data_IF_297441047446
#
_entry.id   IF_297441047446
#
_cell.length_a   1.000
_cell.length_b   1.000
_cell.length_c   1.000
_cell.angle_alpha   90.00
_cell.angle_beta   90.00
_cell.angle_gamma   90.00
#
_symmetry.space_group_name_H-M   'P 1'
#
loop_
_entity.id
_entity.type
_entity.pdbx_description
1 polymer ?
#
# COMPACT_ATOMS: atom_id res chain seq x y z
N UNK A 1 12.92 17.89 -15.10
CA UNK A 1 12.42 16.81 -15.84
C UNK A 1 10.82 17.65 -16.59
N UNK A 2 11.03 17.37 -17.75
CA UNK A 2 9.75 18.14 -18.86
C UNK A 2 8.57 16.96 -18.48
N UNK A 3 7.05 18.11 -18.68
CA UNK A 3 6.32 17.59 -18.29
C UNK A 3 5.33 16.43 -18.54
N UNK A 4 6.17 15.72 -19.51
CA UNK A 4 5.28 15.08 -20.28
C UNK A 4 5.91 13.40 -20.61
N UNK A 5 7.22 13.07 -20.09
CA UNK A 5 7.30 12.01 -20.20
C UNK A 5 6.45 11.21 -19.42
N UNK A 6 5.17 10.04 -19.34
CA UNK A 6 4.78 9.36 -19.10
C UNK A 6 5.41 7.68 -18.94
N UNK A 7 5.88 7.89 -17.52
CA UNK A 7 7.00 6.46 -17.42
C UNK A 7 6.27 5.68 -18.20
N UNK A 8 6.86 4.73 -19.11
CA UNK A 8 6.31 3.44 -19.42
C UNK A 8 7.26 2.60 -18.79
N UNK A 9 6.61 0.83 -18.45
CA UNK A 9 7.64 -0.01 -18.77
C UNK A 9 6.75 -1.26 -19.60
N UNK A 10 7.72 -1.52 -20.44
CA UNK A 10 7.22 -2.58 -21.40
C UNK A 10 7.24 -3.85 -20.93
N UNK A 11 5.84 -4.50 -21.35
CA UNK A 11 5.53 -5.68 -20.68
C UNK A 11 4.11 -5.38 -19.84
N UNK A 12 4.52 -4.30 -18.89
CA UNK A 12 3.47 -3.84 -17.90
C UNK A 12 2.55 -3.07 -18.07
N UNK A 13 1.08 -3.12 -17.48
CA UNK A 13 0.28 -2.31 -17.51
C UNK A 13 0.33 -1.64 -16.10
N UNK A 14 0.18 -0.03 -15.94
CA UNK A 14 0.40 1.02 -15.36
C UNK A 14 -0.82 1.10 -14.63
N UNK A 15 -0.92 1.16 -13.45
CA UNK A 15 -2.37 1.92 -12.51
C UNK A 15 -1.37 2.94 -11.54
N UNK A 16 -1.95 4.06 -11.82
CA UNK A 16 -1.22 5.03 -11.13
C UNK A 16 -2.49 6.56 -10.73
N UNK A 17 -2.82 6.82 -9.61
CA UNK A 17 -3.74 8.06 -9.20
C UNK A 17 -3.13 9.81 -10.15
N UNK A 18 -4.17 10.45 -10.68
CA UNK A 18 -3.68 11.43 -11.66
C UNK A 18 -2.92 12.25 -10.36
N UNK A 19 -2.03 12.80 -10.85
CA UNK A 19 -0.87 13.92 -9.86
C UNK A 19 -1.77 15.11 -9.72
N UNK A 20 -2.48 15.52 -8.08
CA UNK A 20 -2.47 16.52 -7.90
C UNK A 20 -1.00 17.19 -7.13
N UNK A 21 -0.77 18.65 -6.62
CA UNK A 21 0.32 19.65 -6.60
C UNK A 21 0.83 19.20 -5.44
N UNK A 22 0.51 17.55 -4.43
CA UNK A 22 1.24 17.25 -3.51
C UNK A 22 1.26 15.91 -3.46
N UNK A 23 1.14 15.26 -4.72
CA UNK A 23 1.22 13.56 -5.03
C UNK A 23 2.82 13.56 -4.90
N UNK A 24 3.46 12.25 -4.27
CA UNK A 24 4.63 11.76 -3.91
C UNK A 24 5.30 10.48 -5.19
N UNK A 25 3.65 10.41 -5.66
CA UNK A 25 4.18 9.55 -7.20
C UNK A 25 4.13 8.16 -6.99
N UNK A 26 3.07 7.43 -6.64
CA UNK A 26 2.86 5.87 -6.34
C UNK A 26 2.69 5.08 -7.51
N UNK A 27 2.94 4.24 -7.71
CA UNK A 27 2.30 3.57 -8.68
C UNK A 27 2.07 1.97 -8.94
N UNK A 28 1.11 1.49 -9.44
CA UNK A 28 1.39 -0.11 -9.62
C UNK A 28 1.16 -0.93 -10.85
N UNK A 29 2.68 -1.15 -11.01
CA UNK A 29 3.00 -2.14 -12.55
C UNK A 29 2.58 -3.91 -12.32
N UNK A 30 1.19 -4.06 -12.98
CA UNK A 30 1.06 -5.36 -13.50
C UNK A 30 1.77 -6.59 -14.89
N UNK A 31 2.09 -7.21 -14.39
CA UNK A 31 2.67 -7.98 -15.93
C UNK A 31 1.67 -7.92 -17.42
N UNK A 32 1.61 -7.44 -18.24
CA UNK A 32 0.39 -7.48 -19.24
C UNK A 32 -0.27 -8.91 -19.39
N UNK A 33 0.23 -9.88 -19.10
CA UNK A 33 -0.45 -11.26 -19.10
C UNK A 33 -0.79 -11.36 -17.81
N UNK A 34 -0.66 -10.93 -16.90
CA UNK A 34 -1.86 -11.07 -15.74
C UNK A 34 -3.21 -10.20 -15.68
N UNK A 35 -4.47 -10.76 -15.81
CA UNK A 35 -5.56 -9.87 -15.87
C UNK A 35 -6.07 -9.45 -14.85
N UNK A 36 -6.30 -7.89 -14.45
CA UNK A 36 -6.11 -7.03 -13.74
C UNK A 36 -7.24 -6.06 -13.84
N UNK A 37 -7.39 -5.13 -12.71
CA UNK A 37 -8.70 -4.34 -13.08
C UNK A 37 -8.27 -3.02 -11.99
N UNK A 38 -8.97 -2.15 -12.25
CA UNK A 38 -8.52 -0.76 -11.52
C UNK A 38 -9.66 -0.82 -10.36
N UNK A 39 -9.56 -1.01 -9.13
CA UNK A 39 -10.75 -0.96 -7.78
C UNK A 39 -10.06 0.92 -7.22
N UNK A 40 -11.39 1.43 -7.20
CA UNK A 40 -11.64 2.37 -6.16
C UNK A 40 -10.90 2.46 -4.90
N UNK A 41 -9.53 2.98 -4.34
CA UNK A 41 -9.09 2.33 -3.07
C UNK A 41 -9.94 3.35 -1.91
N UNK A 42 -9.54 2.30 -0.88
CA UNK A 42 -10.28 2.81 0.33
C UNK A 42 -9.72 4.14 0.67
N UNK A 43 -10.49 5.18 1.50
CA UNK A 43 -9.86 6.17 2.01
C UNK A 43 -8.42 5.64 3.62
N UNK A 44 -7.95 6.48 3.67
CA UNK A 44 -6.33 5.65 4.84
C UNK A 44 -6.18 6.81 5.33
N UNK A 45 -6.82 8.22 5.63
CA UNK A 45 -6.47 9.47 6.02
C UNK A 45 -6.08 10.42 5.25
N UNK A 46 -6.12 11.67 5.63
CA UNK A 46 -5.82 12.72 4.92
C UNK A 46 -4.18 12.98 4.34
N UNK A 47 -4.09 12.57 3.13
CA UNK A 47 -2.62 13.26 2.55
C UNK A 47 -2.52 11.99 2.74
N UNK A 48 -2.62 10.64 2.61
CA UNK A 48 -2.07 9.51 2.58
C UNK A 48 -3.05 8.77 0.82
N UNK A 49 -1.32 8.68 0.59
CA UNK A 49 -1.98 8.15 -1.02
C UNK A 49 -2.18 6.64 -1.23
N UNK A 50 -3.15 6.22 -1.97
CA UNK A 50 -3.71 4.77 -1.80
C UNK A 50 -3.93 4.21 -3.31
N UNK A 51 -3.64 3.49 -3.58
CA UNK A 51 -4.05 2.77 -4.85
C UNK A 51 -4.40 1.08 -4.75
N UNK A 52 -5.49 0.84 -5.57
CA UNK A 52 -5.97 -0.25 -5.13
C UNK A 52 -6.04 -0.81 -6.78
N UNK A 53 -5.60 -1.99 -6.92
CA UNK A 53 -5.96 -2.85 -8.20
C UNK A 53 -6.20 -4.51 -7.83
N UNK A 54 -7.49 -5.05 -8.70
CA UNK A 54 -7.92 -6.75 -8.52
C UNK A 54 -6.86 -7.10 -9.71
N UNK A 55 -6.04 -8.08 -9.10
CA UNK A 55 -5.74 -9.59 -9.88
C UNK A 55 -6.85 -10.49 -9.81
N UNK A 56 -7.04 -10.57 -11.15
CA UNK A 56 -7.84 -11.78 -11.24
C UNK A 56 -7.16 -13.12 -11.49
N UNK A 57 -7.62 -13.96 -10.71
CA UNK A 57 -7.14 -15.30 -10.50
C UNK A 57 -8.34 -16.51 -11.33
N UNK A 58 -7.77 -17.57 -11.81
CA UNK A 58 -9.11 -18.59 -12.16
C UNK A 58 -10.08 -18.36 -11.23
N UNK A 59 -10.33 -18.73 -9.97
CA UNK A 59 -11.64 -18.64 -9.14
C UNK A 59 -11.48 -17.90 -7.99
N UNK A 60 -11.08 -16.76 -8.59
CA UNK A 60 -11.12 -15.91 -7.08
C UNK A 60 -10.36 -14.51 -7.68
N UNK A 61 -10.13 -13.70 -6.88
CA UNK A 61 -9.05 -12.18 -6.78
C UNK A 61 -8.62 -11.95 -5.94
N UNK A 62 -7.50 -10.67 -5.81
CA UNK A 62 -6.88 -10.74 -4.85
C UNK A 62 -6.71 -9.04 -5.07
N UNK A 63 -7.56 -8.64 -4.15
CA UNK A 63 -7.40 -6.89 -4.62
C UNK A 63 -6.20 -6.43 -3.56
N UNK A 64 -4.91 -5.57 -4.52
CA UNK A 64 -3.74 -5.16 -4.07
C UNK A 64 -3.53 -4.10 -3.80
N UNK A 65 -3.08 -3.13 -2.19
CA UNK A 65 -3.54 -1.79 -2.39
C UNK A 65 -1.92 -1.44 -1.93
N UNK A 66 -1.52 -0.44 -2.81
CA UNK A 66 -0.16 0.51 -2.54
C UNK A 66 -0.64 1.57 -1.74
N UNK A 67 -0.22 2.02 -0.44
CA UNK A 67 -0.28 2.40 0.52
C UNK A 67 0.93 3.20 0.23
N UNK A 68 1.06 5.09 0.40
CA UNK A 68 2.25 5.71 0.96
C UNK A 68 1.51 6.30 1.70
N UNK A 69 2.07 6.64 2.81
CA UNK A 69 1.88 7.65 3.90
C UNK A 69 3.15 8.50 4.19
N UNK A 70 2.89 9.60 3.89
CA UNK A 70 4.14 10.94 4.02
C UNK A 70 4.62 10.72 5.74
N UNK A 71 5.23 11.27 6.38
CA UNK A 71 6.00 11.18 7.69
C UNK A 71 5.13 12.25 8.61
N UNK A 72 4.91 13.07 7.84
CA UNK A 72 3.75 14.28 8.62
C UNK A 72 2.13 13.92 8.75
N UNK A 73 1.82 12.80 8.32
CA UNK A 73 0.36 12.34 8.13
C UNK A 73 0.08 11.11 9.16
N UNK A 74 -1.47 11.86 9.25
CA UNK A 74 -1.68 10.04 10.32
C UNK A 74 -2.36 8.81 9.35
N UNK A 75 -1.99 7.84 9.55
CA UNK A 75 -2.69 6.39 8.76
C UNK A 75 -3.99 6.32 9.59
N UNK A 76 -4.90 6.16 9.02
CA UNK A 76 -6.34 5.53 9.35
C UNK A 76 -6.85 4.31 8.30
N UNK A 77 -6.34 3.55 9.33
CA UNK A 77 -6.40 1.58 8.28
C UNK A 77 -7.80 0.88 8.27
N UNK A 78 -8.29 1.74 9.57
CA UNK A 78 -9.98 0.85 9.76
C UNK A 78 -10.38 0.75 8.71
N UNK A 79 -10.68 1.23 7.31
CA UNK A 79 -11.40 0.87 6.32
C UNK A 79 -10.94 -0.39 5.71
N UNK A 80 -9.82 -0.22 5.38
CA UNK A 80 -8.73 -1.45 4.81
C UNK A 80 -8.80 -3.10 5.85
N UNK A 81 -8.86 -2.54 6.89
CA UNK A 81 -9.25 -3.90 7.53
C UNK A 81 -10.43 -4.26 7.63
N UNK A 82 -11.49 -3.72 6.94
CA UNK A 82 -12.70 -4.02 7.53
C UNK A 82 -12.87 -4.94 5.72
N UNK A 83 -12.36 -3.91 4.49
CA UNK A 83 -12.62 -4.89 3.04
C UNK A 83 -11.62 -5.99 3.40
N UNK A 84 -10.11 -6.01 4.19
CA UNK A 84 -9.91 -7.82 4.11
C UNK A 84 -10.51 -8.85 5.06
N UNK A 85 -11.40 -8.11 6.05
CA UNK A 85 -12.68 -9.71 6.24
C UNK A 85 -13.65 -10.15 4.92
N UNK A 86 -13.74 -9.35 4.20
CA UNK A 86 -14.70 -9.56 2.97
C UNK A 86 -14.10 -10.02 1.72
N UNK A 87 -12.63 -9.90 1.27
CA UNK A 87 -11.76 -10.33 0.20
C UNK A 87 -10.41 -10.42 0.29
N UNK A 88 -10.15 -11.32 -0.11
CA UNK A 88 -8.80 -11.39 -0.82
C UNK A 88 -7.64 -9.94 -0.36
N UNK A 89 -6.97 -9.78 0.15
CA UNK A 89 -6.12 -8.56 0.31
C UNK A 89 -4.46 -8.45 0.18
N UNK A 90 -3.91 -7.88 -0.29
CA UNK A 90 -2.37 -7.51 0.07
C UNK A 90 -2.14 -6.23 0.33
N UNK A 91 -1.89 -5.85 1.29
CA UNK A 91 -1.65 -4.13 1.72
C UNK A 91 0.01 -4.32 1.53
N UNK A 92 0.69 -3.66 0.75
CA UNK A 92 1.71 -3.40 0.93
C UNK A 92 2.05 -1.67 0.61
N UNK A 93 3.43 -1.07 1.07
CA UNK A 93 3.84 0.69 0.55
C UNK A 93 4.60 0.99 1.81
N UNK A 94 4.91 2.29 1.45
CA UNK A 94 5.49 2.84 2.48
C UNK A 94 4.77 3.36 3.77
N UNK A 95 4.68 3.01 4.89
CA UNK A 95 3.75 3.90 5.83
C UNK A 95 4.62 4.43 6.97
N UNK A 96 5.32 4.91 6.32
CA UNK A 96 6.22 5.96 7.53
C UNK A 96 6.32 5.63 9.08
N UNK A 97 6.00 4.23 9.34
CA UNK A 97 5.32 3.58 10.50
C UNK A 97 6.89 2.84 11.29
N UNK A 98 7.05 3.01 12.40
CA UNK A 98 7.84 2.24 13.31
C UNK A 98 7.42 1.52 14.48
N UNK A 99 7.52 0.59 14.66
CA UNK A 99 7.31 -0.63 15.91
C UNK A 99 8.54 -2.11 15.83
N UNK A 100 8.61 -2.37 16.79
CA UNK A 100 9.01 -3.76 16.70
C UNK A 100 8.59 -5.06 16.15
N UNK A 101 7.23 -5.15 16.55
CA UNK A 101 6.68 -5.81 15.67
C UNK A 101 6.28 -5.76 14.45
N UNK A 102 6.70 -5.17 13.92
CA UNK A 102 6.89 -4.94 12.21
C UNK A 102 8.18 -4.71 11.51
N UNK A 103 9.12 -5.66 12.38
CA UNK A 103 10.58 -5.14 12.32
C UNK A 103 11.11 -4.15 12.25
N UNK A 104 10.70 -2.68 12.86
CA UNK A 104 11.74 -1.40 12.46
C UNK A 104 12.54 -1.58 13.96
N UNK A 105 13.71 -1.01 13.72
CA UNK A 105 14.68 -1.09 14.57
C UNK A 105 14.61 0.49 15.41
N UNK A 106 13.75 1.22 14.21
CA UNK A 106 13.79 3.01 14.62
C UNK A 106 12.93 2.93 16.14
N UNK A 107 12.97 4.40 16.67
CA UNK A 107 12.11 4.51 17.65
C UNK A 107 10.46 4.19 17.31
N UNK A 108 9.46 3.95 18.34
CA UNK A 108 8.24 3.39 17.79
C UNK A 108 6.99 5.07 17.60
N UNK A 109 7.02 4.54 16.41
CA UNK A 109 5.70 5.71 16.30
C UNK A 109 4.16 5.26 16.86
N UNK A 110 3.54 6.63 16.67
CA UNK A 110 1.91 6.35 16.65
C UNK A 110 1.55 5.32 16.02
N UNK A 111 1.65 5.51 14.83
CA UNK A 111 1.48 4.93 13.90
C UNK A 111 1.48 3.61 13.50
N UNK A 112 2.85 3.14 13.89
CA UNK A 112 3.31 1.62 14.29
C UNK A 112 2.65 1.21 15.23
N UNK A 113 2.22 1.84 16.30
CA UNK A 113 1.35 1.67 17.22
C UNK A 113 0.39 0.83 17.29
N UNK A 114 -0.39 2.04 16.00
CA UNK A 114 -1.64 1.90 15.62
C UNK A 114 -1.57 0.29 14.54
N UNK A 115 -0.67 0.32 13.58
CA UNK A 115 -0.93 -1.06 12.74
C UNK A 115 -0.76 -1.99 13.39
N UNK A 116 -0.45 -2.34 14.82
CA UNK A 116 0.52 -3.32 15.46
C UNK A 116 -0.94 -3.49 16.31
N UNK A 117 -1.99 -2.64 16.86
CA UNK A 117 -2.95 -2.75 17.32
C UNK A 117 -4.23 -3.63 16.54
N UNK A 118 -4.00 -2.96 15.46
CA UNK A 118 -5.22 -3.30 14.19
C UNK A 118 -4.54 -4.70 13.82
N UNK A 119 -2.95 -5.17 13.84
CA UNK A 119 -2.50 -6.44 13.62
C UNK A 119 -3.06 -7.35 15.37
N UNK A 120 -3.44 -6.95 16.28
CA UNK A 120 -3.80 -7.64 16.91
C UNK A 120 -5.54 -8.12 17.11
N UNK A 121 -5.89 -7.08 16.44
CA UNK A 121 -7.44 -6.90 16.88
C UNK A 121 -7.87 -7.87 15.65
N UNK A 122 -7.20 -7.83 14.11
CA UNK A 122 -7.94 -8.86 13.42
C UNK A 122 -7.03 -9.99 12.93
N UNK A 123 -6.95 -11.14 13.86
CA UNK A 123 -5.58 -12.46 13.79
C UNK A 123 -5.79 -12.68 12.09
N UNK A 124 -7.24 -12.81 11.61
CA UNK A 124 -6.72 -13.12 10.14
C UNK A 124 -5.45 -12.10 9.38
N UNK A 125 -5.42 -11.18 9.82
CA UNK A 125 -4.18 -10.47 8.91
C UNK A 125 -2.91 -10.81 9.60
N UNK A 126 -2.08 -11.34 8.18
CA UNK A 126 -0.76 -11.80 9.04
C UNK A 126 0.21 -10.98 8.66
N UNK A 127 1.20 -10.40 8.90
CA UNK A 127 2.75 -9.46 8.45
C UNK A 127 3.35 -10.52 8.11
N UNK A 128 3.79 -10.19 6.80
CA UNK A 128 4.79 -10.95 5.75
C UNK A 128 6.12 -10.42 6.16
N UNK A 129 6.45 -8.94 6.85
CA UNK A 129 7.86 -8.51 6.34
C UNK A 129 8.81 -9.69 7.53
N UNK A 130 9.77 -9.91 6.77
CA UNK A 130 10.83 -11.06 7.05
C UNK A 130 12.05 -9.96 8.03
N UNK A 131 11.89 -8.83 8.06
CA UNK A 131 13.24 -8.22 8.78
C UNK A 131 14.15 -7.57 8.29
N UNK A 132 13.82 -8.13 6.71
CA UNK A 132 15.15 -7.15 5.64
C UNK A 132 14.85 -5.53 6.07
N UNK A 133 16.12 -4.75 6.04
CA UNK A 133 16.05 -3.43 6.06
C UNK A 133 15.19 -3.18 4.34
N UNK A 134 13.90 -2.45 4.71
CA UNK A 134 13.76 -2.09 3.18
C UNK A 134 13.21 -0.57 2.71
N UNK A 135 14.23 0.15 3.64
CA UNK A 135 14.69 1.78 2.91
C UNK A 135 16.56 1.49 3.12
N UNK A 136 16.84 2.14 1.65
CA UNK A 136 18.30 2.16 1.44
C UNK A 136 18.49 3.89 1.52
N UNK A 137 19.32 4.41 2.12
CA UNK A 137 19.73 5.71 2.21
C UNK A 137 20.10 6.12 0.69
N UNK A 138 19.29 6.90 -0.42
CA UNK A 138 19.86 7.05 -1.72
C UNK A 138 20.74 8.31 -1.47
#
# INVERSE_FOLDING_TARGET
>A
MSKDQQFRLPGYQQYSVPKGPNSHGSMILVRATIPSSEVEPVHCGDGVEAQAVRIHLANDSLVVYNIYKPPTKRLEAGELLTQATQELVLVAGDFNAHHPTINSTTRMSLDGRHLVELLTDVPEITLINTGEPTHILG
#
